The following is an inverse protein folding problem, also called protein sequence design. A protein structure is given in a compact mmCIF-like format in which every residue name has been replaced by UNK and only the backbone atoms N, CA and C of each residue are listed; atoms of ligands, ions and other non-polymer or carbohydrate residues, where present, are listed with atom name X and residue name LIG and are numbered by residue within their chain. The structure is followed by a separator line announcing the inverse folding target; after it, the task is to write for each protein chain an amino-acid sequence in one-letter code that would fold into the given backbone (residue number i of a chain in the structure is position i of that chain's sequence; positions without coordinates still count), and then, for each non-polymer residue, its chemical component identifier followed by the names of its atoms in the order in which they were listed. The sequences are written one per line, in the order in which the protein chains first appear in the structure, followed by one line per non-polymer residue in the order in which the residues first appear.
data_IF_445020313454
#
_entry.id   IF_445020313454
#
_cell.length_a   1.000
_cell.length_b   1.000
_cell.length_c   1.000
_cell.angle_alpha   90.00
_cell.angle_beta   90.00
_cell.angle_gamma   90.00
#
_symmetry.space_group_name_H-M   'P 1'
#
loop_
_entity.id
_entity.type
_entity.pdbx_description
1 polymer ?
#
# COMPACT_ATOMS: atom_id res chain seq x y z
N UNK A 1 -24.99 -4.16 -4.82
CA UNK A 1 -25.65 -2.99 -3.79
C UNK A 1 -24.91 -1.99 -4.39
N UNK A 2 -23.65 -1.43 -5.17
CA UNK A 2 -23.63 -0.07 -5.57
C UNK A 2 -24.56 0.39 -6.68
N UNK A 3 -25.08 -0.29 -7.33
CA UNK A 3 -26.05 -0.55 -8.69
C UNK A 3 -27.49 -0.37 -7.63
N UNK A 4 -28.05 -1.23 -6.71
CA UNK A 4 -29.61 -0.96 -5.89
C UNK A 4 -29.64 0.13 -4.99
N UNK A 5 -28.07 1.03 -4.40
CA UNK A 5 -28.43 2.44 -4.14
C UNK A 5 -28.40 3.16 -4.62
N UNK A 6 -27.87 3.39 -6.21
CA UNK A 6 -27.91 3.75 -6.89
C UNK A 6 -29.40 4.10 -7.62
N UNK A 7 -30.15 3.16 -7.65
CA UNK A 7 -31.50 2.98 -8.42
C UNK A 7 -32.55 3.38 -7.07
N UNK A 8 -32.40 3.29 -5.98
CA UNK A 8 -32.86 3.76 -5.08
C UNK A 8 -33.06 5.14 -4.79
N UNK A 9 -31.63 5.94 -4.30
CA UNK A 9 -31.46 6.75 -4.74
C UNK A 9 -31.75 8.03 -5.98
N UNK A 10 -32.01 7.18 -6.66
CA UNK A 10 -32.91 8.17 -8.35
C UNK A 10 -33.97 8.11 -7.98
N UNK A 11 -34.38 7.24 -7.78
CA UNK A 11 -36.05 7.15 -7.11
C UNK A 11 -36.57 7.95 -5.86
N UNK A 12 -36.07 8.17 -5.08
CA UNK A 12 -36.34 9.35 -3.99
C UNK A 12 -35.83 10.54 -4.91
N UNK A 13 -34.67 10.91 -5.78
CA UNK A 13 -34.61 11.96 -6.38
C UNK A 13 -35.64 12.36 -7.21
N UNK A 14 -36.14 11.77 -7.77
CA UNK A 14 -37.63 11.78 -8.87
C UNK A 14 -38.78 12.17 -7.86
N UNK A 15 -38.82 11.63 -6.84
CA UNK A 15 -39.97 12.08 -5.87
C UNK A 15 -41.54 10.79 -6.01
N UNK A 16 -40.25 9.85 -6.13
CA UNK A 16 -41.81 8.39 -6.94
C UNK A 16 -41.58 7.47 -5.91
N UNK A 17 -40.89 7.99 -4.64
CA UNK A 17 -41.14 7.23 -3.11
C UNK A 17 -41.05 8.31 -2.39
N UNK A 18 -42.42 8.54 -1.24
CA UNK A 18 -42.62 9.31 -0.55
C UNK A 18 -41.88 9.88 0.45
N UNK A 19 -41.23 10.61 1.18
CA UNK A 19 -40.17 10.33 1.87
C UNK A 19 -40.92 9.59 3.46
N UNK A 20 -41.89 9.43 3.70
CA UNK A 20 -42.40 8.72 4.93
C UNK A 20 -41.72 7.00 4.45
N UNK A 21 -42.04 6.26 3.19
CA UNK A 21 -42.07 5.18 2.99
C UNK A 21 -40.76 5.31 2.46
N UNK A 22 -39.53 5.80 2.69
CA UNK A 22 -38.08 5.72 2.52
C UNK A 22 -37.79 4.63 2.82
N UNK A 23 -38.08 4.63 4.69
CA UNK A 23 -37.21 3.67 5.45
C UNK A 23 -37.47 1.86 4.99
N UNK A 24 -38.88 1.90 4.35
CA UNK A 24 -39.35 0.79 4.04
C UNK A 24 -39.03 0.32 2.69
N UNK A 25 -38.75 1.37 2.04
CA UNK A 25 -37.51 0.62 0.47
C UNK A 25 -36.15 0.20 0.83
N UNK A 26 -35.52 1.51 1.23
CA UNK A 26 -34.47 0.92 1.97
C UNK A 26 -34.42 -0.38 3.06
N UNK A 27 -34.86 -0.74 2.85
CA UNK A 27 -34.95 -2.05 4.00
C UNK A 27 -35.80 -3.51 3.19
N UNK A 28 -36.56 -3.13 1.88
CA UNK A 28 -36.91 -4.03 0.55
C UNK A 28 -35.79 -4.25 0.24
N UNK A 29 -34.68 -3.05 -0.37
CA UNK A 29 -33.88 -2.98 -1.12
C UNK A 29 -32.21 -3.26 -0.87
N UNK A 30 -32.96 -4.32 0.82
CA UNK A 30 -31.56 -5.20 1.61
C UNK A 30 -30.46 -4.09 1.31
N UNK A 31 -30.44 -3.02 1.69
CA UNK A 31 -29.32 -2.03 2.30
C UNK A 31 -28.55 -2.64 3.25
N UNK A 32 -29.64 -3.02 4.40
CA UNK A 32 -28.62 -3.15 5.42
C UNK A 32 -28.47 -4.47 5.32
N UNK A 33 -27.24 -4.95 5.82
CA UNK A 33 -26.62 -5.88 6.14
C UNK A 33 -27.30 -7.10 6.96
N UNK A 34 -27.65 -8.00 6.57
CA UNK A 34 -28.72 -9.40 7.36
C UNK A 34 -27.72 -9.60 8.97
N UNK A 35 -28.34 -9.88 10.24
CA UNK A 35 -27.48 -9.65 11.01
C UNK A 35 -27.26 -11.24 10.89
N UNK A 36 -26.73 -11.92 10.01
CA UNK A 36 -25.95 -13.38 9.48
C UNK A 36 -24.91 -12.63 8.75
N UNK A 37 -24.95 -11.60 8.23
CA UNK A 37 -23.75 -11.00 7.54
C UNK A 37 -23.17 -10.39 8.38
N UNK A 38 -23.76 -9.92 9.42
CA UNK A 38 -22.80 -9.15 10.74
C UNK A 38 -22.15 -10.43 11.41
N UNK A 39 -23.15 -11.22 11.39
CA UNK A 39 -22.26 -12.18 12.67
C UNK A 39 -20.99 -12.76 11.71
N UNK A 40 -21.05 -13.09 10.61
CA UNK A 40 -20.12 -13.29 9.79
C UNK A 40 -18.94 -12.47 9.76
N UNK A 41 -18.90 -11.63 9.39
CA UNK A 41 -17.94 -10.06 9.03
C UNK A 41 -17.26 -10.33 10.78
N UNK A 42 -18.25 -10.16 11.84
CA UNK A 42 -17.61 -10.11 13.38
C UNK A 42 -17.08 -11.20 13.41
N UNK A 43 -16.77 -12.55 12.53
CA UNK A 43 -16.34 -14.13 12.91
C UNK A 43 -14.95 -13.88 12.05
N UNK A 44 -14.75 -13.54 11.27
CA UNK A 44 -14.03 -13.26 10.55
C UNK A 44 -12.65 -12.03 10.87
N UNK A 45 -12.92 -10.99 11.41
CA UNK A 45 -13.06 -10.22 12.02
C UNK A 45 -11.63 -10.98 13.08
N UNK A 46 -12.61 -11.21 14.17
CA UNK A 46 -12.00 -11.95 15.61
C UNK A 46 -11.42 -13.00 15.78
N UNK A 47 -11.22 -13.85 14.29
CA UNK A 47 -10.44 -14.79 13.41
C UNK A 47 -9.10 -14.32 12.89
N UNK A 48 -8.85 -12.82 12.27
CA UNK A 48 -8.10 -12.35 12.04
C UNK A 48 -6.87 -11.72 13.05
N UNK A 49 -7.89 -10.78 13.77
CA UNK A 49 -7.42 -10.07 15.11
C UNK A 49 -7.05 -11.32 16.25
N UNK A 50 -7.69 -12.08 16.35
CA UNK A 50 -6.70 -13.55 17.28
C UNK A 50 -5.91 -14.19 16.76
N UNK A 51 -5.96 -14.58 15.49
CA UNK A 51 -4.62 -15.15 14.96
C UNK A 51 -3.50 -13.96 14.67
N UNK A 52 -3.65 -13.01 14.46
CA UNK A 52 -2.74 -11.57 14.68
C UNK A 52 -2.01 -11.31 15.85
N UNK A 53 -3.12 -11.64 16.85
CA UNK A 53 -2.74 -10.92 18.42
C UNK A 53 -1.72 -12.09 18.79
N UNK A 54 -2.30 -13.40 18.83
CA UNK A 54 -1.20 -14.40 19.34
C UNK A 54 0.01 -14.44 18.94
N UNK A 55 0.28 -14.07 17.37
CA UNK A 55 1.69 -13.60 16.75
C UNK A 55 1.89 -12.46 17.37
N UNK A 56 1.48 -12.16 17.85
CA UNK A 56 2.17 -10.37 18.42
C UNK A 56 2.46 -11.10 20.05
N UNK A 57 1.52 -11.52 20.75
CA UNK A 57 1.90 -12.07 21.95
C UNK A 57 3.11 -12.42 21.94
N UNK A 58 3.19 -13.78 21.30
CA UNK A 58 4.68 -14.58 21.32
C UNK A 58 5.54 -13.38 21.23
N UNK A 59 5.81 -12.32 20.57
CA UNK A 59 6.85 -11.09 20.24
C UNK A 59 7.03 -10.76 21.75
N UNK A 60 5.36 -9.79 22.14
CA UNK A 60 5.64 -9.14 23.30
C UNK A 60 6.33 -10.22 24.74
N UNK A 61 5.67 -11.27 24.79
CA UNK A 61 6.05 -12.19 25.96
C UNK A 61 7.44 -12.55 25.95
N UNK A 62 8.42 -12.74 24.70
CA UNK A 62 9.69 -12.90 25.10
C UNK A 62 10.32 -11.86 25.48
N UNK A 63 9.90 -10.78 25.29
CA UNK A 63 10.47 -8.93 25.16
C UNK A 63 10.40 -8.50 26.47
N UNK A 64 9.13 -9.30 26.97
CA UNK A 64 8.82 -9.07 28.71
C UNK A 64 9.12 -9.53 29.45
N UNK A 65 9.37 -11.21 29.38
CA UNK A 65 10.54 -11.95 29.99
C UNK A 65 11.97 -11.96 29.54
N UNK A 66 12.49 -11.06 28.57
CA UNK A 66 13.92 -11.20 28.71
C UNK A 66 14.88 -11.51 29.34
N UNK A 67 15.12 -10.36 30.86
CA UNK A 67 15.71 -10.80 31.53
C UNK A 67 15.74 -12.29 32.64
N UNK A 68 14.87 -12.95 32.30
CA UNK A 68 14.19 -14.02 33.06
C UNK A 68 14.04 -15.03 32.01
N UNK A 69 14.10 -15.30 31.01
CA UNK A 69 14.16 -16.22 30.06
C UNK A 69 15.44 -16.91 29.31
N UNK A 70 16.31 -18.11 29.56
CA UNK A 70 17.59 -18.29 29.38
C UNK A 70 16.94 -18.23 27.64
N UNK A 71 18.53 -18.22 26.95
CA UNK A 71 18.62 -18.52 25.76
C UNK A 71 17.08 -19.64 24.59
N UNK A 72 17.44 -20.79 25.31
CA UNK A 72 16.81 -22.20 24.43
C UNK A 72 15.00 -21.63 24.61
N UNK A 73 14.17 -21.60 25.77
CA UNK A 73 13.36 -20.88 26.04
C UNK A 73 12.91 -19.64 25.22
N UNK A 74 12.93 -19.16 24.83
CA UNK A 74 12.87 -18.17 23.95
C UNK A 74 12.85 -18.47 22.61
N UNK A 75 13.72 -19.26 21.75
CA UNK A 75 13.67 -19.88 20.58
C UNK A 75 12.57 -20.74 20.74
N UNK A 76 12.87 -22.12 21.62
CA UNK A 76 11.76 -22.79 21.50
C UNK A 76 10.45 -22.21 21.56
N UNK A 77 10.03 -21.46 22.18
CA UNK A 77 8.70 -20.25 22.10
C UNK A 77 8.62 -20.21 20.76
N UNK A 78 9.01 -19.27 19.96
CA UNK A 78 8.62 -18.54 19.03
C UNK A 78 8.90 -19.84 17.44
N UNK A 79 9.27 -20.62 17.65
CA UNK A 79 9.44 -21.88 16.84
C UNK A 79 8.37 -22.80 17.29
N UNK A 80 7.91 -23.22 18.43
CA UNK A 80 6.99 -24.29 18.50
C UNK A 80 5.62 -23.22 18.06
N UNK A 81 5.05 -22.14 18.31
CA UNK A 81 4.34 -21.11 17.88
C UNK A 81 4.48 -21.19 16.39
N UNK A 82 5.42 -21.67 15.44
CA UNK A 82 5.53 -21.24 14.31
C UNK A 82 5.22 -22.82 13.58
N UNK A 83 5.44 -23.37 14.37
CA UNK A 83 5.26 -25.21 13.92
C UNK A 83 3.62 -25.27 14.36
N UNK A 84 3.04 -24.75 14.96
CA UNK A 84 1.58 -24.79 15.57
C UNK A 84 0.65 -24.23 14.45
N UNK A 85 1.32 -22.64 13.89
CA UNK A 85 0.78 -21.95 12.60
C UNK A 85 1.04 -22.93 11.95
N UNK A 86 1.92 -23.17 11.07
CA UNK A 86 2.36 -24.18 9.86
C UNK A 86 1.31 -25.44 10.06
N UNK A 87 1.17 -25.99 10.92
CA UNK A 87 0.48 -27.20 11.61
C UNK A 87 -0.86 -26.89 11.31
N UNK A 88 -1.66 -25.81 11.84
CA UNK A 88 -2.76 -25.18 11.67
C UNK A 88 -3.04 -25.36 10.15
N UNK A 89 -2.03 -24.65 9.25
CA UNK A 89 -2.27 -24.38 7.97
C UNK A 89 -2.83 -25.56 7.13
N UNK A 90 -1.70 -26.30 7.80
CA UNK A 90 -1.91 -28.17 6.99
C UNK A 90 -3.08 -28.66 6.96
N UNK A 91 -3.36 -28.57 8.49
CA UNK A 91 -4.34 -30.06 8.95
C UNK A 91 -5.92 -28.91 8.85
N UNK A 92 -5.49 -27.74 9.20
CA UNK A 92 -6.77 -26.61 9.65
C UNK A 92 -7.00 -26.40 8.13
N UNK A 93 -6.78 -27.24 6.74
CA UNK A 93 -7.18 -26.65 5.12
C UNK A 93 -8.64 -26.60 4.91
N UNK A 94 -9.67 -27.50 5.69
CA UNK A 94 -10.86 -26.95 5.80
C UNK A 94 -11.73 -25.77 5.67
N UNK A 95 -10.98 -24.84 5.95
CA UNK A 95 -11.50 -23.22 6.33
C UNK A 95 -9.99 -22.93 5.45
N UNK A 96 -11.01 -21.88 4.47
CA UNK A 96 -9.68 -20.60 3.69
C UNK A 96 -8.85 -20.03 4.06
N UNK A 97 -10.00 -19.53 5.62
CA UNK A 97 -9.63 -17.92 6.15
C UNK A 97 -8.41 -18.60 7.16
N UNK A 98 -9.19 -19.64 7.89
CA UNK A 98 -7.86 -20.29 8.73
C UNK A 98 -6.62 -20.21 8.41
N UNK A 99 -6.63 -21.27 7.27
CA UNK A 99 -5.31 -21.40 6.55
C UNK A 99 -4.61 -19.84 6.01
N UNK A 100 -4.94 -19.21 5.86
CA UNK A 100 -4.61 -17.98 5.43
C UNK A 100 -4.35 -16.88 6.42
N UNK A 101 -4.64 -17.20 8.01
CA UNK A 101 -4.63 -16.48 8.70
C UNK A 101 -3.07 -17.31 9.91
N UNK A 102 -3.21 -18.27 9.51
CA UNK A 102 -1.97 -19.07 10.49
C UNK A 102 -1.21 -19.19 9.75
N UNK A 103 -0.86 -18.57 8.23
CA UNK A 103 0.45 -18.24 7.25
C UNK A 103 0.55 -17.16 7.72
N UNK A 104 -0.33 -16.05 7.79
CA UNK A 104 0.16 -14.79 7.56
C UNK A 104 1.10 -15.00 9.12
N UNK A 105 0.04 -15.51 10.45
CA UNK A 105 0.78 -15.49 11.57
C UNK A 105 2.40 -16.49 11.59
N UNK A 106 2.37 -17.25 10.45
CA UNK A 106 3.53 -18.13 10.73
C UNK A 106 4.49 -16.89 9.67
N UNK A 107 4.28 -16.43 9.17
CA UNK A 107 5.34 -15.17 8.19
C UNK A 107 5.43 -14.29 9.04
N UNK A 108 4.61 -13.54 10.03
CA UNK A 108 5.52 -12.85 11.31
C UNK A 108 6.15 -13.58 12.22
N UNK A 109 5.53 -14.89 12.59
CA UNK A 109 6.67 -15.66 13.78
C UNK A 109 7.84 -15.85 13.17
N UNK A 110 8.44 -16.24 11.54
CA UNK A 110 9.44 -16.24 10.45
C UNK A 110 10.34 -14.70 11.00
N UNK A 111 10.20 -13.58 10.93
CA UNK A 111 10.23 -12.22 11.65
C UNK A 111 10.89 -12.31 13.29
N UNK A 112 9.78 -12.42 13.76
CA UNK A 112 10.06 -12.44 15.34
C UNK A 112 11.40 -13.45 15.93
N UNK A 113 11.80 -14.55 15.02
CA UNK A 113 12.50 -15.66 14.92
C UNK A 113 13.88 -14.43 14.60
N UNK A 114 13.84 -14.24 13.36
CA UNK A 114 14.76 -14.05 12.58
C UNK A 114 15.56 -11.92 13.60
N UNK A 115 14.31 -11.70 14.13
CA UNK A 115 14.81 -10.67 15.07
C UNK A 115 15.85 -11.17 16.29
N UNK A 116 14.92 -11.95 16.99
CA UNK A 116 15.36 -12.89 18.22
C UNK A 116 16.88 -13.18 18.20
N UNK A 117 17.30 -14.04 16.44
CA UNK A 117 18.59 -14.43 16.44
C UNK A 117 19.65 -13.26 16.32
N UNK A 118 19.27 -11.75 15.93
CA UNK A 118 20.04 -10.98 15.75
C UNK A 118 20.12 -10.33 17.16
N UNK A 119 19.46 -10.15 17.79
CA UNK A 119 19.13 -9.62 19.43
C UNK A 119 20.03 -10.71 20.37
N UNK A 120 19.89 -11.88 20.55
CA UNK A 120 20.65 -12.91 21.40
C UNK A 120 22.30 -13.31 20.83
N UNK A 121 22.48 -13.01 19.69
CA UNK A 121 23.42 -13.48 18.94
C UNK A 121 24.15 -11.61 18.96
N UNK A 122 23.77 -10.61 19.30
CA UNK A 122 24.24 -9.56 18.93
C UNK A 122 25.27 -9.80 17.26
N UNK A 123 24.38 -10.14 16.31
CA UNK A 123 25.08 -10.29 15.42
C UNK A 123 25.78 -9.03 14.59
N UNK A 124 25.16 -7.76 14.81
CA UNK A 124 25.86 -6.75 14.07
C UNK A 124 25.60 -6.62 12.66
N UNK A 125 24.44 -7.48 12.21
CA UNK A 125 24.11 -7.49 11.17
C UNK A 125 23.43 -6.20 10.78
N UNK A 126 23.40 -5.61 9.68
CA UNK A 126 22.62 -4.31 9.20
C UNK A 126 20.96 -4.75 8.96
N UNK A 127 19.84 -4.13 9.45
CA UNK A 127 19.02 -4.17 9.32
C UNK A 127 18.01 -4.39 7.97
N UNK A 128 18.72 -4.22 7.18
CA UNK A 128 18.51 -4.53 5.66
C UNK A 128 18.72 -6.08 5.12
N UNK A 129 19.42 -6.54 5.97
CA UNK A 129 19.47 -8.00 5.94
C UNK A 129 18.39 -8.59 6.30
N UNK A 130 18.17 -8.57 7.75
CA UNK A 130 17.34 -9.05 8.31
C UNK A 130 15.56 -9.13 7.63
N UNK A 131 15.61 -7.96 7.32
CA UNK A 131 14.33 -7.93 6.20
C UNK A 131 14.37 -8.59 5.08
N UNK A 132 15.40 -8.43 4.19
CA UNK A 132 16.08 -9.12 2.70
C UNK A 132 15.28 -10.80 3.32
N UNK A 133 16.39 -11.21 4.02
CA UNK A 133 15.83 -12.51 4.56
C UNK A 133 15.04 -12.82 4.91
N UNK A 134 13.72 -11.90 6.07
CA UNK A 134 12.48 -12.42 6.02
C UNK A 134 11.75 -12.51 4.43
N UNK A 135 11.89 -12.00 3.59
CA UNK A 135 11.48 -11.74 2.44
C UNK A 135 11.51 -13.14 2.07
N UNK A 136 12.79 -13.34 1.60
CA UNK A 136 13.33 -14.77 0.97
C UNK A 136 12.71 -16.02 1.59
N UNK A 137 13.05 -16.29 3.02
CA UNK A 137 12.35 -17.21 3.73
C UNK A 137 10.99 -17.23 3.69
N UNK A 138 10.02 -15.95 3.64
CA UNK A 138 8.69 -16.24 3.96
C UNK A 138 8.17 -16.49 2.37
N UNK A 139 9.02 -15.81 1.01
CA UNK A 139 8.35 -16.50 -0.01
C UNK A 139 7.70 -17.60 -0.51
N UNK A 140 7.93 -18.81 0.13
CA UNK A 140 7.32 -20.29 0.05
C UNK A 140 5.93 -19.96 0.56
N UNK A 141 5.81 -19.47 1.85
CA UNK A 141 4.38 -19.29 2.19
C UNK A 141 3.58 -18.27 1.62
N UNK A 142 4.07 -17.28 1.01
CA UNK A 142 3.45 -16.27 0.42
C UNK A 142 3.14 -16.82 -0.80
N UNK A 143 3.32 -17.54 -1.48
CA UNK A 143 3.38 -18.12 -2.85
C UNK A 143 1.81 -19.32 -2.52
N UNK A 144 2.10 -20.23 -1.68
CA UNK A 144 1.33 -21.20 -1.07
C UNK A 144 -0.08 -20.70 -0.83
N UNK A 145 -0.26 -19.36 -0.19
CA UNK A 145 -1.29 -18.54 0.94
C UNK A 145 -2.40 -18.41 -0.28
N UNK A 146 -1.63 -17.63 -1.63
CA UNK A 146 -2.62 -17.27 -3.34
C UNK A 146 -3.40 -16.23 -2.12
N UNK A 147 -2.67 -15.30 -1.50
CA UNK A 147 -3.97 -14.60 -0.67
C UNK A 147 -2.86 -12.91 -1.15
N UNK A 148 -3.65 -12.00 -1.45
CA UNK A 148 -3.17 -10.96 -2.27
C UNK A 148 -2.57 -9.93 -1.15
N UNK A 149 -3.24 -9.45 0.17
CA UNK A 149 -2.36 -8.99 1.47
C UNK A 149 -1.58 -9.50 1.78
N UNK A 150 -0.87 -10.74 1.70
CA UNK A 150 0.38 -11.27 2.34
C UNK A 150 1.40 -11.51 0.80
N UNK A 151 0.86 -11.36 -0.32
CA UNK A 151 1.77 -10.54 -1.32
C UNK A 151 2.26 -9.13 -1.05
N UNK A 152 1.14 -8.59 -0.92
CA UNK A 152 1.43 -7.10 -0.50
C UNK A 152 2.12 -6.49 0.69
N UNK A 153 2.10 -7.32 2.06
CA UNK A 153 3.16 -7.00 3.38
C UNK A 153 4.35 -7.95 2.98
N UNK A 154 4.86 -8.82 1.57
CA UNK A 154 5.87 -9.27 1.10
C UNK A 154 6.56 -8.31 0.45
N UNK A 155 6.47 -7.54 -0.81
CA UNK A 155 6.42 -6.66 -1.09
C UNK A 155 6.66 -5.42 -0.46
N UNK A 156 6.24 -5.08 0.51
CA UNK A 156 6.40 -4.08 1.64
C UNK A 156 7.52 -4.69 2.29
N UNK A 157 7.98 -5.60 2.98
CA UNK A 157 9.07 -6.02 3.32
C UNK A 157 10.21 -6.07 2.41
N UNK A 158 9.99 -6.42 1.02
CA UNK A 158 11.16 -6.28 0.14
C UNK A 158 11.83 -4.80 -0.12
N UNK A 159 10.43 -3.62 -0.79
CA UNK A 159 10.70 -2.42 -0.91
C UNK A 159 11.27 -1.64 0.77
N UNK A 160 11.44 -1.83 2.00
CA UNK A 160 11.95 -1.94 3.48
C UNK A 160 12.96 -2.22 3.34
N UNK A 161 13.48 -3.60 2.95
CA UNK A 161 14.93 -4.41 2.84
C UNK A 161 15.25 -3.14 1.74
N UNK A 162 14.97 -2.82 0.78
CA UNK A 162 15.72 -2.39 -0.44
C UNK A 162 15.93 -0.62 -0.20
N UNK A 163 14.92 -0.33 0.12
CA UNK A 163 15.22 1.37 0.90
C UNK A 163 16.74 1.18 2.35
N UNK A 164 16.52 0.39 3.22
CA UNK A 164 17.73 0.43 4.12
C UNK A 164 18.87 0.00 3.69
N UNK A 165 18.89 -0.95 2.87
CA UNK A 165 20.27 -1.26 2.04
C UNK A 165 20.66 -0.22 1.13
N UNK A 166 20.00 0.97 0.18
CA UNK A 166 20.41 1.92 -0.08
C UNK A 166 20.54 2.75 1.04
N UNK A 167 20.33 3.05 1.59
CA UNK A 167 20.42 4.04 2.77
C UNK A 167 22.02 3.63 3.52
N UNK A 168 22.37 2.46 3.48
CA UNK A 168 23.19 2.14 4.11
C UNK A 168 24.60 2.36 3.22
N UNK A 169 24.34 1.73 2.03
CA UNK A 169 25.24 1.26 0.82
C UNK A 169 25.17 2.32 -0.15
N UNK A 170 24.56 3.19 -0.79
CA UNK A 170 24.27 3.88 -1.28
C UNK A 170 23.29 3.60 -3.30
N UNK A 171 23.20 2.38 -2.62
CA UNK A 171 22.02 1.48 -3.45
C UNK A 171 22.90 0.24 -4.51
N UNK A 172 22.07 0.26 -5.39
CA UNK A 172 22.80 -1.60 -6.08
C UNK A 172 23.36 -0.69 -7.38
N UNK A 173 23.02 0.27 -7.96
CA UNK A 173 22.96 1.22 -9.57
C UNK A 173 24.23 1.86 -9.26
N UNK A 174 25.10 1.99 -9.00
CA UNK A 174 26.19 2.79 -8.48
C UNK A 174 26.95 3.09 -9.79
N UNK A 175 25.65 4.21 -10.75
CA UNK A 175 26.08 5.18 -11.63
C UNK A 175 25.75 6.60 -10.79
N UNK A 176 26.97 7.50 -11.28
CA UNK A 176 26.49 8.99 -10.88
C UNK A 176 25.32 9.36 -11.17
N UNK A 177 24.43 8.89 -11.31
CA UNK A 177 23.17 9.98 -11.76
C UNK A 177 22.20 9.44 -11.11
N UNK A 178 22.34 8.12 -10.60
CA UNK A 178 20.96 7.22 -9.68
C UNK A 178 21.59 7.35 -8.09
N UNK A 179 22.63 7.39 -8.04
CA UNK A 179 23.65 7.42 -6.62
C UNK A 179 23.03 8.06 -5.47
N UNK A 180 22.88 9.65 -5.63
CA UNK A 180 22.18 10.05 -4.12
C UNK A 180 20.90 9.70 -4.85
N UNK A 181 19.81 9.43 -5.29
CA UNK A 181 18.32 9.15 -4.92
C UNK A 181 18.34 7.16 -5.19
N UNK A 182 19.20 6.31 -5.29
CA UNK A 182 19.10 4.80 -5.59
C UNK A 182 17.94 4.30 -4.90
N UNK A 183 17.71 4.61 -3.48
CA UNK A 183 16.97 3.99 -3.04
C UNK A 183 15.46 4.44 -3.31
N UNK A 184 15.01 5.83 -3.70
CA UNK A 184 13.93 6.04 -4.87
C UNK A 184 14.10 4.97 -5.58
N UNK A 185 14.64 5.43 -6.49
CA UNK A 185 14.81 4.33 -7.97
C UNK A 185 14.52 2.59 -7.91
N UNK A 186 14.89 2.39 -7.08
CA UNK A 186 15.10 0.76 -6.47
C UNK A 186 13.77 0.85 -6.18
N UNK A 187 12.73 1.80 -5.63
CA UNK A 187 11.30 1.61 -5.13
C UNK A 187 10.49 1.44 -6.64
N UNK A 188 10.83 2.40 -7.44
CA UNK A 188 10.05 2.86 -8.21
C UNK A 188 10.47 1.09 -9.58
N UNK A 189 11.50 0.95 -9.52
CA UNK A 189 11.72 -0.43 -10.24
C UNK A 189 10.71 -1.58 -9.94
N UNK A 190 10.75 -2.00 -8.27
CA UNK A 190 10.33 -2.90 -8.05
C UNK A 190 8.83 -3.34 -8.18
N UNK A 191 8.32 -1.41 -7.63
CA UNK A 191 6.86 -1.52 -8.04
C UNK A 191 5.87 -1.40 -8.75
N UNK A 192 6.99 -1.03 -9.77
CA UNK A 192 6.27 -1.00 -11.60
C UNK A 192 6.85 -2.40 -12.01
N UNK A 193 7.60 -3.38 -11.64
CA UNK A 193 7.93 -4.60 -12.03
C UNK A 193 6.70 -5.74 -11.70
N UNK A 194 6.78 -5.37 -10.42
CA UNK A 194 5.13 -6.03 -9.15
C UNK A 194 3.89 -5.69 -10.10
N UNK A 195 3.19 -4.45 -10.14
CA UNK A 195 2.60 -3.83 -11.19
C UNK A 195 2.36 -4.46 -12.79
N UNK A 196 3.03 -4.25 -12.98
CA UNK A 196 2.91 -5.32 -14.13
C UNK A 196 3.02 -6.73 -14.08
N UNK A 197 3.49 -6.88 -13.77
CA UNK A 197 3.20 -8.57 -13.29
C UNK A 197 1.95 -9.01 -12.75
N UNK A 198 1.31 -7.92 -11.63
CA UNK A 198 -0.03 -8.23 -11.12
C UNK A 198 -1.05 -7.73 -12.36
N UNK A 199 -1.30 -7.01 -13.20
CA UNK A 199 -1.91 -6.68 -14.50
C UNK A 199 -2.06 -7.57 -15.14
N UNK A 200 -1.00 -8.19 -15.43
CA UNK A 200 -0.56 -9.34 -16.30
C UNK A 200 -1.71 -10.78 -15.75
N UNK A 201 -1.32 -10.70 -14.30
CA UNK A 201 -1.93 -11.96 -13.95
C UNK A 201 -3.10 -11.89 -13.84
N UNK A 202 -4.01 -10.28 -13.23
CA UNK A 202 -5.35 -10.14 -13.87
C UNK A 202 -6.04 -10.75 -14.62
N UNK A 203 -4.85 -9.85 -15.43
CA UNK A 203 -5.78 -10.13 -17.18
C UNK A 203 -5.88 -11.67 -17.86
N UNK A 204 -4.71 -12.23 -17.80
CA UNK A 204 -4.31 -13.56 -18.29
C UNK A 204 -4.88 -14.68 -17.27
N UNK A 205 -4.78 -14.96 -16.04
CA UNK A 205 -5.02 -15.82 -14.88
C UNK A 205 -6.16 -15.54 -14.35
N UNK A 206 -6.84 -14.49 -13.96
CA UNK A 206 -7.71 -14.09 -13.56
C UNK A 206 -7.89 -13.67 -11.64
N UNK A 207 -6.65 -13.49 -11.78
CA UNK A 207 -6.42 -12.89 -10.10
C UNK A 207 -7.71 -11.55 -9.98
N UNK A 208 -7.12 -12.63 -8.43
CA UNK A 208 -8.04 -11.45 -7.80
C UNK A 208 -7.36 -10.38 -7.34
N UNK A 209 -7.72 -9.06 -6.55
CA UNK A 209 -7.36 -7.98 -5.98
C UNK A 209 -6.71 -6.86 -7.08
N UNK A 210 -7.85 -6.37 -7.49
CA UNK A 210 -7.57 -4.51 -7.96
C UNK A 210 -7.51 -3.69 -6.74
N UNK A 211 -7.45 -3.93 -5.78
CA UNK A 211 -7.03 -3.12 -5.33
C UNK A 211 -5.50 -3.28 -4.29
N UNK A 212 -4.66 -4.58 -5.08
CA UNK A 212 -3.10 -4.67 -4.47
C UNK A 212 -2.69 -3.94 -5.95
N UNK A 213 -3.36 -3.63 -7.08
CA UNK A 213 -2.30 -3.15 -8.27
C UNK A 213 -2.74 -1.86 -7.91
N UNK A 214 -3.77 -1.07 -7.23
CA UNK A 214 -4.25 0.15 -6.56
C UNK A 214 -2.69 0.45 -5.69
N UNK A 215 -2.10 -0.47 -4.67
CA UNK A 215 -1.49 -0.33 -3.85
C UNK A 215 0.16 -0.44 -4.35
N UNK A 216 0.19 -1.05 -5.33
CA UNK A 216 1.40 -0.89 -6.02
C UNK A 216 1.99 0.30 -7.39
N UNK A 217 0.71 0.50 -7.40
CA UNK A 217 0.07 2.31 -8.18
C UNK A 217 1.29 3.07 -7.55
N UNK A 218 0.70 2.78 -6.17
CA UNK A 218 1.04 3.80 -5.19
C UNK A 218 2.27 3.60 -4.88
N UNK A 219 2.78 2.88 -4.55
CA UNK A 219 4.07 1.77 -4.40
C UNK A 219 5.36 2.57 -5.32
N UNK A 220 4.81 2.61 -6.67
CA UNK A 220 5.89 3.49 -7.06
C UNK A 220 5.63 5.00 -7.85
N UNK A 221 4.70 5.38 -7.84
CA UNK A 221 4.30 6.76 -7.86
C UNK A 221 4.29 7.88 -6.55
N UNK A 222 4.33 7.29 -5.49
CA UNK A 222 4.99 7.63 -4.06
C UNK A 222 6.48 8.95 -4.70
N UNK A 223 7.34 7.23 -4.88
CA UNK A 223 8.85 7.49 -5.08
C UNK A 223 9.14 7.94 -6.19
N UNK A 224 8.18 8.14 -7.36
CA UNK A 224 8.21 9.04 -8.74
C UNK A 224 8.09 10.42 -8.29
N UNK A 225 7.07 10.82 -7.47
CA UNK A 225 7.11 12.14 -7.11
C UNK A 225 7.83 12.98 -6.57
N UNK A 226 8.42 11.53 -5.18
CA UNK A 226 9.98 12.32 -4.77
C UNK A 226 10.73 12.60 -5.23
N UNK A 227 11.03 11.82 -5.98
CA UNK A 227 12.34 11.75 -6.47
C UNK A 227 12.09 12.95 -7.74
N UNK A 228 10.86 13.14 -8.49
CA UNK A 228 10.71 14.91 -9.20
C UNK A 228 10.95 16.32 -7.90
N UNK A 229 10.08 15.67 -6.79
CA UNK A 229 10.34 16.62 -5.57
C UNK A 229 11.84 17.34 -5.09
N UNK A 230 12.28 16.08 -5.22
CA UNK A 230 13.88 15.84 -4.80
C UNK A 230 14.69 17.14 -5.92
N UNK A 231 14.52 16.78 -7.36
CA UNK A 231 15.10 17.80 -8.14
C UNK A 231 14.54 19.07 -8.15
N UNK A 232 13.37 19.17 -7.90
CA UNK A 232 12.62 20.63 -7.73
C UNK A 232 13.29 21.41 -6.33
N UNK A 233 13.59 20.58 -5.72
CA UNK A 233 14.43 21.38 -4.78
C UNK A 233 16.18 21.34 -4.56
N UNK A 234 16.76 20.60 -5.53
CA UNK A 234 18.58 20.55 -6.10
C UNK A 234 18.54 22.00 -6.16
N UNK A 235 20.23 22.75 -5.98
CA UNK A 235 20.82 23.19 -5.79
C UNK A 235 21.26 23.60 -7.40
N UNK A 236 21.30 22.01 -8.03
CA UNK A 236 21.68 22.69 -9.22
C UNK A 236 21.04 21.78 -10.42
N UNK A 237 20.17 22.15 -11.09
CA UNK A 237 19.13 21.65 -12.55
C UNK A 237 20.13 20.87 -13.89
N UNK A 238 20.96 19.73 -12.51
CA UNK A 238 21.09 18.85 -13.82
C UNK A 238 20.38 18.20 -14.65
N UNK A 239 20.62 17.55 -15.84
CA UNK A 239 19.66 16.68 -16.63
C UNK A 239 19.84 14.94 -15.62
N UNK A 240 19.05 15.47 -14.94
CA UNK A 240 18.59 13.85 -14.55
C UNK A 240 17.23 12.84 -15.26
N UNK A 241 17.14 11.30 -15.22
CA UNK A 241 16.62 11.09 -15.90
C UNK A 241 15.14 11.66 -15.38
N UNK A 242 15.36 11.64 -14.34
CA UNK A 242 13.65 12.13 -13.83
C UNK A 242 12.61 13.20 -14.58
N UNK A 243 14.05 14.17 -14.60
CA UNK A 243 13.01 15.41 -15.75
C UNK A 243 12.03 14.80 -17.00
N UNK A 244 12.62 13.59 -17.29
CA UNK A 244 11.96 12.69 -18.96
C UNK A 244 11.20 11.59 -17.97
N UNK A 245 11.67 10.90 -17.46
CA UNK A 245 10.60 9.89 -16.67
C UNK A 245 9.45 10.21 -16.45
N UNK A 246 9.53 11.34 -15.22
CA UNK A 246 8.46 11.87 -14.84
C UNK A 246 7.09 12.11 -15.86
N UNK A 247 6.85 12.97 -16.46
CA UNK A 247 5.80 13.43 -17.35
C UNK A 247 5.80 12.26 -18.69
N UNK A 248 6.86 11.53 -18.27
CA UNK A 248 6.44 10.50 -19.39
C UNK A 248 5.35 9.24 -18.53
N UNK A 249 5.60 8.76 -17.50
CA UNK A 249 4.89 8.21 -15.97
C UNK A 249 3.77 9.17 -16.39
N UNK A 250 3.53 10.19 -16.13
CA UNK A 250 2.27 10.91 -16.27
C UNK A 250 1.37 10.66 -17.63
N UNK A 251 2.15 10.77 -18.50
CA UNK A 251 1.41 10.46 -19.97
C UNK A 251 0.79 8.99 -19.90
N UNK A 252 1.86 7.87 -19.45
CA UNK A 252 1.32 6.49 -19.70
C UNK A 252 0.21 6.11 -18.79
N UNK A 253 0.19 6.88 -17.53
CA UNK A 253 -0.83 6.93 -16.46
C UNK A 253 -1.93 7.14 -16.79
N UNK A 254 -2.39 8.99 -17.49
CA UNK A 254 -3.25 9.05 -18.20
C UNK A 254 -4.02 8.40 -19.42
N UNK A 255 -2.53 7.88 -20.38
CA UNK A 255 -3.73 6.69 -21.35
C UNK A 255 -3.87 5.87 -21.35
N UNK A 256 -2.93 4.94 -20.11
CA UNK A 256 -3.66 3.70 -19.82
C UNK A 256 -5.24 3.90 -18.76
N UNK A 257 -5.15 4.67 -17.92
CA UNK A 257 -6.43 4.73 -16.89
C UNK A 257 -7.14 5.59 -17.25
N UNK A 258 -7.22 6.44 -18.43
CA UNK A 258 -8.30 7.16 -18.99
C UNK A 258 -9.25 6.53 -20.82
N UNK A 259 -7.87 6.17 -20.80
CA UNK A 259 -8.83 5.82 -22.80
C UNK A 259 -9.23 3.82 -22.67
N UNK A 260 -8.05 3.60 -21.74
CA UNK A 260 -8.27 1.90 -21.81
C UNK A 260 -8.89 1.28 -20.83
N UNK A 261 -8.80 1.57 -19.85
CA UNK A 261 -9.39 1.75 -18.05
C UNK A 261 -9.90 3.06 -17.00
N UNK A 262 -11.18 3.33 -17.40
CA UNK A 262 -11.12 4.50 -16.41
C UNK A 262 -11.08 3.76 -14.99
N UNK A 263 -9.62 4.27 -14.64
CA UNK A 263 -9.80 3.92 -12.99
C UNK A 263 -9.95 5.32 -12.32
N UNK A 264 -10.90 5.82 -11.69
CA UNK A 264 -10.71 6.77 -10.95
C UNK A 264 -9.58 7.40 -10.01
N UNK A 265 -9.32 6.44 -8.93
CA UNK A 265 -8.13 5.95 -8.06
C UNK A 265 -6.94 6.53 -8.31
N UNK A 266 -6.70 6.22 -9.68
CA UNK A 266 -4.96 6.34 -10.26
C UNK A 266 -5.05 7.58 -10.80
N UNK A 267 -6.20 7.75 -11.45
CA UNK A 267 -6.34 9.52 -12.31
C UNK A 267 -5.87 10.46 -10.79
N UNK A 268 -6.50 9.96 -9.76
CA UNK A 268 -6.70 11.29 -8.40
C UNK A 268 -4.95 10.76 -8.16
N UNK A 269 -4.80 9.72 -7.56
CA UNK A 269 -2.73 9.84 -7.68
C UNK A 269 -2.03 10.59 -8.74
N UNK A 270 -2.44 10.59 -9.67
CA UNK A 270 -1.85 11.48 -10.69
C UNK A 270 -2.40 12.93 -10.29
N UNK A 271 -3.29 13.02 -10.18
CA UNK A 271 -3.48 14.78 -9.86
C UNK A 271 -2.78 15.09 -9.01
N UNK A 272 -2.92 14.49 -7.53
CA UNK A 272 -2.36 14.47 -6.80
C UNK A 272 -0.80 14.59 -6.49
N UNK A 273 -0.18 14.07 -7.21
CA UNK A 273 1.29 14.03 -7.71
C UNK A 273 1.76 15.00 -8.15
N UNK A 274 1.12 15.47 -9.06
CA UNK A 274 0.92 16.85 -10.03
C UNK A 274 1.39 17.85 -9.21
N UNK A 275 -0.24 18.12 -8.77
CA UNK A 275 -0.38 19.25 -7.34
C UNK A 275 0.60 19.12 -6.25
N UNK A 276 1.13 18.51 -5.80
CA UNK A 276 2.28 18.47 -4.90
C UNK A 276 3.62 18.92 -5.82
N UNK A 277 4.03 18.82 -7.25
CA UNK A 277 4.62 18.94 -7.81
C UNK A 277 5.21 20.25 -7.68
N UNK A 278 3.82 20.83 -8.46
CA UNK A 278 3.85 22.04 -8.68
C UNK A 278 3.68 23.29 -8.07
N UNK A 279 3.14 22.82 -7.14
CA UNK A 279 3.11 23.81 -5.48
C UNK A 279 4.58 23.86 -4.73
N UNK A 280 5.34 22.55 -5.02
CA UNK A 280 6.57 23.04 -4.61
C UNK A 280 7.53 24.07 -5.64
N UNK A 281 7.22 23.60 -7.05
CA UNK A 281 8.01 24.56 -8.06
C UNK A 281 7.21 26.21 -7.48
N UNK A 282 5.98 26.29 -7.52
CA UNK A 282 5.97 27.46 -7.17
C UNK A 282 6.26 28.05 -5.68
N UNK A 283 6.51 27.23 -4.51
CA UNK A 283 7.13 28.01 -3.71
C UNK A 283 8.63 27.85 -3.98
N UNK A 284 9.66 27.37 -4.84
CA UNK A 284 10.85 27.68 -4.94
C UNK A 284 10.46 28.72 -5.89
N UNK A 285 9.74 29.12 -6.61
CA UNK A 285 9.78 30.90 -7.53
C UNK A 285 9.52 31.69 -6.85
N UNK A 286 8.18 31.63 -5.36
CA UNK A 286 7.62 32.57 -4.92
C UNK A 286 8.57 32.94 -3.43
N UNK A 287 9.05 31.96 -2.64
CA UNK A 287 9.27 32.39 -1.28
C UNK A 287 11.04 32.20 -1.21
N UNK A 288 11.91 32.09 -2.50
CA UNK A 288 13.11 31.72 -2.66
C UNK A 288 14.01 32.91 -2.33
N UNK A 289 13.75 33.89 -1.67
CA UNK A 289 14.79 34.91 -1.18
C UNK A 289 14.93 35.14 0.46
N UNK A 290 14.42 33.97 0.83
CA UNK A 290 14.19 34.19 2.82
C UNK A 290 13.07 35.19 2.94
N UNK A 291 12.53 35.84 2.33
CA UNK A 291 11.64 36.55 2.58
C UNK A 291 10.28 35.44 2.71
N UNK A 292 9.75 35.38 4.04
CA UNK A 292 8.46 35.04 3.98
C UNK A 292 7.49 35.92 3.85
N UNK A 293 6.94 35.80 2.78
CA UNK A 293 6.08 36.95 2.57
C UNK A 293 4.95 36.26 2.64
N UNK A 294 3.78 37.22 3.38
CA UNK A 294 2.25 36.49 3.54
C UNK A 294 1.47 36.84 2.59
N UNK A 295 2.11 37.25 1.43
CA UNK A 295 1.13 37.45 -0.17
C UNK A 295 1.48 36.00 -0.56
N UNK A 296 3.25 35.75 -0.68
CA UNK A 296 3.59 34.55 -0.88
C UNK A 296 2.77 33.02 -0.64
N UNK A 297 2.73 33.22 0.60
CA UNK A 297 1.84 32.14 1.20
C UNK A 297 0.21 31.64 0.61
N UNK A 298 -0.75 33.03 0.62
CA UNK A 298 -1.73 33.29 0.16
C UNK A 298 -1.89 32.90 -1.35
N UNK A 299 -0.79 33.43 -2.28
CA UNK A 299 -0.97 32.61 -3.41
C UNK A 299 -0.60 31.22 -3.53
N UNK A 300 0.10 30.23 -3.12
CA UNK A 300 0.10 29.18 -2.53
C UNK A 300 -0.97 28.37 -2.24
N UNK A 301 -1.36 28.79 -0.93
CA UNK A 301 -2.92 28.33 -0.92
C UNK A 301 -3.85 28.39 -1.67
N UNK A 302 -4.12 29.75 -2.26
CA UNK A 302 -4.94 30.11 -3.40
C UNK A 302 -4.55 28.71 -5.00
N UNK A 303 -3.72 28.88 -5.32
CA UNK A 303 -3.14 27.83 -6.28
C UNK A 303 -3.47 26.30 -5.84
N UNK A 304 -2.81 25.88 -4.50
CA UNK A 304 -3.44 24.54 -4.25
C UNK A 304 -5.42 24.29 -3.81
N UNK A 305 -5.93 25.27 -3.79
CA UNK A 305 -7.03 25.51 -3.63
C UNK A 305 -7.72 25.10 -5.25
N UNK A 306 -7.12 25.89 -5.95
CA UNK A 306 -7.41 25.75 -7.72
C UNK A 306 -7.52 24.95 -8.21
N UNK A 307 -5.96 24.29 -8.27
CA UNK A 307 -5.96 23.51 -8.79
C UNK A 307 -6.54 21.98 -8.01
N UNK A 308 -6.82 21.76 -6.73
CA UNK A 308 -7.22 20.97 -6.26
C UNK A 308 -9.27 20.61 -6.52
N UNK A 309 -9.42 21.76 -6.56
CA UNK A 309 -11.00 21.94 -7.25
C UNK A 309 -11.00 21.45 -8.48
N UNK A 310 -9.94 22.02 -9.31
CA UNK A 310 -10.10 21.39 -10.67
C UNK A 310 -10.01 19.96 -10.97
N UNK A 311 -9.06 19.77 -10.00
CA UNK A 311 -9.19 18.11 -10.03
C UNK A 311 -10.15 17.01 -9.77
N UNK A 312 -10.74 17.88 -8.75
CA UNK A 312 -11.80 17.12 -8.22
C UNK A 312 -13.73 17.15 -9.60
N UNK A 313 -13.45 18.92 -9.97
CA UNK A 313 -14.34 18.99 -10.86
C UNK A 313 -14.19 18.04 -12.11
N UNK A 314 -12.62 17.89 -12.56
CA UNK A 314 -12.37 16.79 -13.71
C UNK A 314 -12.56 15.58 -13.59
N UNK A 315 -12.29 15.03 -12.18
CA UNK A 315 -12.83 13.59 -11.66
C UNK A 315 -14.42 13.32 -11.73
N UNK A 316 -15.16 14.20 -10.94
CA UNK A 316 -16.21 13.95 -11.04
C UNK A 316 -17.34 14.07 -12.86
N UNK A 317 -17.10 14.59 -13.73
CA UNK A 317 -17.03 14.90 -14.87
C UNK A 317 -16.53 13.67 -15.52
N UNK A 318 -15.32 12.66 -15.62
CA UNK A 318 -14.80 11.65 -16.18
C UNK A 318 -15.92 10.69 -15.20
N UNK A 319 -16.41 10.96 -14.09
CA UNK A 319 -17.03 9.74 -13.48
C UNK A 319 -18.53 9.44 -13.55
N UNK A 320 -18.92 10.83 -14.23
CA UNK A 320 -20.37 10.85 -14.94
C UNK A 320 -20.22 10.63 -16.13
N UNK A 321 -19.34 10.85 -17.07
CA UNK A 321 -19.04 9.73 -18.38
C UNK A 321 -18.96 8.71 -18.47
N UNK A 322 -18.95 7.88 -17.76
CA UNK A 322 -18.97 6.91 -16.98
C UNK A 322 -20.17 5.76 -17.13
N UNK A 323 -21.31 6.54 -16.32
CA UNK A 323 -22.24 6.38 -15.62
C UNK A 323 -23.34 6.84 -16.63
N UNK A 324 -23.16 7.43 -18.03
CA UNK A 324 -24.26 7.51 -18.97
C UNK A 324 -23.64 6.54 -19.73
#
# INVERSE_FOLDING_TARGET
MATTRRKLMSLIEQGVIPPEQVPLAVKVAGLHPSPHAWALLIDRLLLWLGGLALACAVLFFVAFNWSDMGRLPRFALVQAALVLAAGIAVWGSASVMLFRVALAAAFLLIGVLLALVGQVYQTGADPWQLFFLWCLLSLPLVWIARFDALWVAWLGLLNLSVWLYSSTWGGILGSVFLADNAGLWGLVLINLAAQVVWEWGVQRRGWPGRWAICLLALGSGVPLTLLMMAWVSGETHALTPIVAVYPVWLAVLYGVYRQWRLELFMLAGGCVSLIAVVTLLLARYVLWEGQWNEGGLLLLAGAVFAMGAAAVMWLKRLNAEEAS
#
